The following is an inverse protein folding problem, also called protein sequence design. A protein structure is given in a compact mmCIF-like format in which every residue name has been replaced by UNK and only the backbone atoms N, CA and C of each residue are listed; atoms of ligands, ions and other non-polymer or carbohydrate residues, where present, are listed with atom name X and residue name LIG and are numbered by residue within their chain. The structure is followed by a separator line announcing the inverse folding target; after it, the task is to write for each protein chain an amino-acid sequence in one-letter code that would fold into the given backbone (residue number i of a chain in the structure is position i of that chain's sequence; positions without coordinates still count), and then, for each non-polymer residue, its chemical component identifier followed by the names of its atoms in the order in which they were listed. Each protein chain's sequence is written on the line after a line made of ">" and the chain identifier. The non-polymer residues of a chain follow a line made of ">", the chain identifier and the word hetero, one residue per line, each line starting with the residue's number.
data_IF_416149147085
#
_entry.id   IF_416149147085
#
_cell.length_a   1.000
_cell.length_b   1.000
_cell.length_c   1.000
_cell.angle_alpha   90.00
_cell.angle_beta   90.00
_cell.angle_gamma   90.00
#
_symmetry.space_group_name_H-M   'P 1'
#
loop_
_entity.id
_entity.type
_entity.pdbx_description
1 polymer ?
#
# COMPACT_ATOMS: atom_id res chain seq x y z
N UNK A 1 11.77 32.44 -29.70
CA UNK A 1 10.36 32.22 -29.07
C UNK A 1 10.13 30.74 -29.68
N UNK A 2 11.26 30.04 -28.64
CA UNK A 2 10.66 28.17 -28.38
C UNK A 2 9.70 28.17 -27.44
N UNK A 3 8.46 27.82 -28.09
CA UNK A 3 7.30 27.09 -27.24
C UNK A 3 7.94 26.29 -26.35
N UNK A 4 8.17 26.27 -25.25
CA UNK A 4 8.33 25.17 -24.24
C UNK A 4 7.17 23.95 -24.24
N UNK A 5 6.86 23.42 -24.73
CA UNK A 5 5.78 22.22 -24.85
C UNK A 5 5.73 21.51 -23.53
N UNK A 6 4.55 21.70 -22.72
CA UNK A 6 4.40 21.03 -21.65
C UNK A 6 4.17 19.67 -21.99
N UNK A 7 4.84 18.78 -22.13
CA UNK A 7 4.76 17.59 -22.37
C UNK A 7 4.02 16.68 -21.05
N UNK A 8 2.25 16.88 -21.48
CA UNK A 8 1.73 15.97 -20.84
C UNK A 8 2.06 14.52 -20.46
N UNK A 9 2.65 14.15 -19.81
CA UNK A 9 3.02 12.95 -19.52
C UNK A 9 2.10 12.05 -19.20
N UNK A 10 1.24 11.67 -19.97
CA UNK A 10 -0.15 10.67 -20.39
C UNK A 10 0.31 9.84 -19.17
N UNK A 11 -0.98 9.54 -18.21
CA UNK A 11 -0.62 8.52 -16.72
C UNK A 11 -1.33 7.19 -17.82
N UNK A 12 -0.64 5.96 -17.90
CA UNK A 12 -0.63 4.51 -17.82
C UNK A 12 -1.04 3.65 -16.87
N UNK A 13 -1.74 4.22 -16.09
CA UNK A 13 -2.54 3.66 -14.74
C UNK A 13 -3.45 3.31 -15.48
N UNK A 14 -4.69 3.49 -16.48
CA UNK A 14 -5.59 2.98 -17.20
C UNK A 14 -5.21 2.27 -18.02
N UNK A 15 -3.89 2.07 -18.79
CA UNK A 15 -3.80 1.51 -19.35
C UNK A 15 -3.16 -0.33 -19.25
N UNK A 16 -2.77 -0.01 -18.06
CA UNK A 16 -2.10 -1.32 -16.94
C UNK A 16 -3.36 -2.08 -16.39
N UNK A 17 -4.68 -1.46 -15.37
CA UNK A 17 -5.75 -1.85 -15.75
C UNK A 17 -6.60 -2.59 -16.31
N UNK A 18 -6.42 -1.96 -18.36
CA UNK A 18 -7.31 -1.94 -18.92
C UNK A 18 -6.36 -3.78 -19.41
N UNK A 19 -5.09 -3.94 -19.38
CA UNK A 19 -4.37 -4.95 -19.41
C UNK A 19 -4.11 -5.65 -18.98
N UNK A 20 -3.88 -5.77 -17.68
CA UNK A 20 -3.58 -6.94 -16.85
C UNK A 20 -5.22 -7.36 -15.92
N UNK A 21 -5.29 -8.87 -15.50
CA UNK A 21 -5.92 -9.13 -14.74
C UNK A 21 -5.63 -8.34 -13.66
N UNK A 22 -6.69 -8.32 -12.41
CA UNK A 22 -7.10 -8.54 -10.68
C UNK A 22 -7.22 -9.91 -10.99
N UNK A 23 -6.43 -10.17 -9.99
CA UNK A 23 -6.18 -12.04 -9.67
C UNK A 23 -6.84 -11.94 -8.24
N UNK A 24 -7.80 -11.01 -7.65
CA UNK A 24 -8.42 -11.21 -6.34
C UNK A 24 -9.50 -10.84 -5.70
N UNK A 25 -10.43 -11.02 -5.97
CA UNK A 25 -11.85 -10.74 -5.51
C UNK A 25 -11.89 -10.04 -4.21
N UNK A 26 -10.65 -9.56 -3.58
CA UNK A 26 -10.18 -8.90 -2.56
C UNK A 26 -9.74 -7.41 -3.10
N UNK A 27 -9.80 -7.33 -3.97
CA UNK A 27 -9.12 -5.88 -4.90
C UNK A 27 -9.98 -5.16 -5.62
N UNK A 28 -10.70 -4.18 -5.14
CA UNK A 28 -11.40 -3.42 -6.13
C UNK A 28 -11.19 -2.57 -7.19
N UNK A 29 -11.19 -2.31 -8.00
CA UNK A 29 -10.68 -2.33 -9.20
C UNK A 29 -10.38 -0.34 -9.44
N UNK A 30 -11.38 0.20 -8.85
CA UNK A 30 -11.24 1.63 -8.56
C UNK A 30 -10.15 2.37 -7.29
N UNK A 31 -10.44 1.65 -6.32
CA UNK A 31 -9.02 1.50 -5.38
C UNK A 31 -7.95 1.23 -5.86
N UNK A 32 -7.88 0.56 -6.38
CA UNK A 32 -6.45 -0.25 -7.02
C UNK A 32 -6.22 0.92 -7.99
N UNK A 33 -7.02 1.76 -8.99
CA UNK A 33 -7.18 2.48 -9.81
C UNK A 33 -6.15 3.78 -8.96
N UNK A 34 -6.93 4.20 -8.36
CA UNK A 34 -6.80 5.77 -7.01
C UNK A 34 -5.07 5.29 -6.77
N UNK A 35 -4.72 4.34 -6.03
CA UNK A 35 -3.70 3.94 -5.58
C UNK A 35 -2.36 4.06 -6.66
N UNK A 36 -2.66 3.61 -7.84
CA UNK A 36 -1.68 3.32 -8.95
C UNK A 36 -1.98 4.60 -9.34
N UNK A 37 -2.50 5.62 -9.55
CA UNK A 37 -2.19 7.31 -10.04
C UNK A 37 -2.02 7.59 -8.87
N UNK A 38 -2.44 7.79 -7.53
CA UNK A 38 -1.44 8.44 -6.90
C UNK A 38 0.46 7.82 -6.66
N UNK A 39 0.79 6.93 -6.85
CA UNK A 39 2.10 6.37 -7.08
C UNK A 39 2.67 6.74 -8.48
N UNK A 40 1.79 6.58 -9.30
CA UNK A 40 2.21 7.50 -10.71
C UNK A 40 2.60 8.67 -10.85
N UNK A 41 1.80 9.76 -9.92
CA UNK A 41 2.09 10.91 -9.45
C UNK A 41 3.72 11.46 -8.82
N UNK A 42 3.61 10.81 -8.03
CA UNK A 42 5.28 10.13 -6.89
C UNK A 42 6.42 9.98 -8.58
N UNK A 43 6.04 9.28 -9.24
CA UNK A 43 7.19 8.76 -9.91
C UNK A 43 7.56 9.94 -10.93
N UNK A 44 5.72 10.16 -11.76
CA UNK A 44 6.50 11.44 -12.18
C UNK A 44 7.12 12.83 -11.75
N UNK A 45 6.67 12.62 -10.26
CA UNK A 45 7.81 14.27 -10.04
C UNK A 45 9.14 13.63 -9.96
N UNK A 46 9.92 12.64 -10.33
CA UNK A 46 11.17 12.36 -10.38
C UNK A 46 12.18 11.93 -8.96
N UNK A 47 11.03 11.72 -7.56
CA UNK A 47 11.39 11.50 -6.45
C UNK A 47 12.23 10.29 -6.28
N UNK A 48 13.09 10.53 -5.63
CA UNK A 48 14.52 9.15 -5.41
C UNK A 48 14.07 8.63 -3.61
N UNK A 49 13.51 7.53 -3.76
CA UNK A 49 13.42 6.65 -2.31
C UNK A 49 12.85 5.23 -2.81
N UNK A 50 12.10 5.03 -2.11
CA UNK A 50 11.83 3.85 -1.57
C UNK A 50 9.98 3.41 -1.64
N UNK A 51 9.81 2.22 -1.66
CA UNK A 51 8.54 2.48 -1.49
C UNK A 51 8.04 0.73 -1.36
N UNK A 52 7.37 0.73 -0.04
CA UNK A 52 6.45 0.31 1.02
C UNK A 52 5.16 -0.86 0.56
N UNK A 53 4.84 -1.69 0.82
CA UNK A 53 3.65 -2.41 0.72
C UNK A 53 3.23 -3.19 2.19
N UNK A 54 2.43 -2.95 2.70
CA UNK A 54 1.95 -3.21 4.50
C UNK A 54 1.11 -4.28 4.09
N UNK A 55 1.04 -5.41 3.89
CA UNK A 55 -0.52 -6.15 3.55
C UNK A 55 -0.17 -6.67 2.31
N UNK A 56 -0.38 -7.65 1.75
CA UNK A 56 0.27 -7.93 0.60
C UNK A 56 -0.84 -9.00 -0.49
N UNK A 57 -1.80 -10.36 0.63
CA UNK A 57 -2.53 -11.14 0.29
C UNK A 57 -1.56 -11.99 -0.89
N UNK A 58 -2.53 -12.18 -2.08
CA UNK A 58 -1.76 -12.91 -3.09
C UNK A 58 -1.38 -12.09 -3.93
N UNK A 59 -0.97 -10.97 -3.84
CA UNK A 59 -0.19 -9.85 -4.57
C UNK A 59 -0.59 -9.06 -5.57
N UNK A 60 -1.87 -8.98 -5.54
CA UNK A 60 -2.75 -7.81 -6.89
C UNK A 60 -2.30 -6.71 -7.07
N UNK A 61 -2.40 -6.13 -5.87
CA UNK A 61 -1.56 -4.82 -5.94
C UNK A 61 -0.30 -4.12 -6.29
N UNK A 62 0.44 -5.35 -5.43
CA UNK A 62 2.06 -5.00 -5.54
C UNK A 62 2.58 -5.69 -7.28
N UNK A 63 1.78 -6.56 -7.81
CA UNK A 63 2.18 -6.84 -9.30
C UNK A 63 2.08 -5.81 -10.47
N UNK A 64 0.57 -5.00 -9.80
CA UNK A 64 0.65 -3.54 -10.68
C UNK A 64 1.59 -2.30 -9.99
N UNK A 65 1.61 -2.70 -8.91
CA UNK A 65 3.32 -1.12 -8.34
C UNK A 65 4.23 -1.62 -9.14
N UNK A 66 4.52 -3.02 -9.12
CA UNK A 66 5.77 -3.76 -9.88
C UNK A 66 5.50 -3.37 -11.71
N UNK A 67 4.64 -3.03 -11.84
CA UNK A 67 4.83 -2.80 -13.28
C UNK A 67 4.48 -1.36 -13.91
N UNK A 68 4.14 -0.88 -12.91
CA UNK A 68 4.58 0.85 -13.04
C UNK A 68 5.65 1.02 -12.86
N UNK A 69 6.31 0.77 -11.62
CA UNK A 69 7.83 0.65 -11.36
C UNK A 69 8.66 0.38 -12.77
N UNK A 70 8.50 -0.69 -13.07
CA UNK A 70 9.14 -1.05 -14.17
C UNK A 70 8.94 -0.07 -15.62
N UNK A 71 7.46 0.47 -15.91
CA UNK A 71 6.96 1.26 -17.12
C UNK A 71 7.72 2.72 -17.17
N UNK A 72 8.34 3.19 -15.32
CA UNK A 72 9.25 4.31 -14.93
C UNK A 72 10.41 4.07 -14.85
N UNK A 73 10.87 2.98 -15.46
CA UNK A 73 12.57 2.81 -15.10
C UNK A 73 13.20 2.91 -13.43
N UNK A 74 12.19 2.50 -12.85
CA UNK A 74 12.59 3.22 -11.03
C UNK A 74 13.32 2.32 -10.75
N UNK A 75 14.15 3.56 -9.72
CA UNK A 75 16.02 2.71 -9.21
C UNK A 75 15.80 2.26 -8.02
N UNK A 76 14.60 2.83 -6.99
CA UNK A 76 14.44 2.68 -5.70
C UNK A 76 14.24 1.17 -5.35
N UNK A 77 14.14 0.95 -3.80
CA UNK A 77 13.49 -0.46 -4.02
C UNK A 77 12.20 -0.53 -3.46
N UNK A 78 11.51 -1.61 -3.61
CA UNK A 78 10.44 -1.96 -3.61
C UNK A 78 10.30 -3.30 -2.38
N UNK A 79 9.72 -2.76 -1.65
CA UNK A 79 9.53 -3.82 -0.33
C UNK A 79 8.22 -3.84 0.12
N UNK A 80 8.12 -5.32 0.68
CA UNK A 80 6.71 -6.19 1.06
C UNK A 80 6.53 -6.75 2.11
N UNK A 81 5.79 -6.30 3.28
CA UNK A 81 5.62 -6.64 4.24
C UNK A 81 4.61 -7.78 4.59
N UNK A 82 4.24 -9.15 5.09
CA UNK A 82 3.26 -9.45 4.99
C UNK A 82 3.89 -11.24 6.16
N UNK A 83 2.36 -11.15 7.20
CA UNK A 83 2.68 -12.73 8.30
C UNK A 83 2.51 -13.72 6.65
N UNK A 84 1.48 -13.77 6.03
CA UNK A 84 1.49 -14.77 5.19
C UNK A 84 1.02 -16.13 5.67
N UNK A 85 0.16 -15.18 7.04
CA UNK A 85 -0.65 -16.45 7.97
C UNK A 85 -2.32 -15.43 8.10
N UNK A 86 -2.43 -14.33 7.36
CA UNK A 86 -3.91 -13.96 7.39
C UNK A 86 -4.23 -13.17 8.19
N UNK A 87 -4.84 -12.46 8.45
CA UNK A 87 -5.28 -12.18 9.93
C UNK A 87 -5.35 -11.61 10.74
N UNK A 88 -4.54 -11.15 11.67
CA UNK A 88 -4.28 -11.09 13.36
C UNK A 88 -5.33 -11.66 14.08
N UNK A 89 -5.61 -11.28 15.23
CA UNK A 89 -6.50 -11.40 16.40
C UNK A 89 -7.14 -9.96 16.39
N UNK A 90 -8.00 -9.95 16.71
CA UNK A 90 -9.30 -8.88 16.46
C UNK A 90 -8.79 -8.27 18.09
N UNK A 91 -8.70 -6.98 18.48
CA UNK A 91 -8.82 -5.65 19.34
C UNK A 91 -10.31 -5.47 19.48
N UNK A 92 -10.16 -4.54 20.39
CA UNK A 92 -11.86 -3.89 20.90
C UNK A 92 -11.72 -2.51 19.52
N UNK A 93 -10.61 -1.91 19.06
CA UNK A 93 -10.57 -1.14 18.25
C UNK A 93 -11.31 -1.80 16.76
N UNK A 94 -11.54 -3.16 16.37
CA UNK A 94 -11.94 -3.11 15.28
C UNK A 94 -13.18 -4.20 15.76
N UNK A 95 -14.32 -3.70 16.15
CA UNK A 95 -15.30 -4.09 16.76
C UNK A 95 -16.24 -3.51 15.64
N UNK A 96 -17.04 -4.48 15.04
CA UNK A 96 -17.99 -4.02 13.94
C UNK A 96 -18.95 -5.16 13.70
N UNK A 97 -20.06 -4.88 13.74
CA UNK A 97 -21.24 -5.89 12.96
C UNK A 97 -21.37 -6.14 11.69
N UNK A 98 -20.66 -4.85 10.60
CA UNK A 98 -20.21 -4.94 9.73
C UNK A 98 -18.86 -6.37 8.79
N UNK A 99 -18.37 -6.67 9.47
CA UNK A 99 -16.79 -7.09 10.13
C UNK A 99 -17.09 -8.22 10.73
N UNK A 100 -18.01 -8.92 11.22
CA UNK A 100 -17.78 -10.53 11.72
C UNK A 100 -16.88 -11.33 11.40
N UNK A 101 -17.51 -11.29 9.94
CA UNK A 101 -16.65 -12.38 9.50
C UNK A 101 -14.91 -12.33 9.05
N UNK A 102 -14.51 -10.73 9.49
CA UNK A 102 -12.86 -10.93 9.42
C UNK A 102 -12.12 -11.50 10.49
N UNK A 103 -12.04 -12.43 10.80
CA UNK A 103 -11.47 -13.38 11.88
C UNK A 103 -9.97 -13.18 11.69
N UNK A 104 -9.06 -13.68 13.15
CA UNK A 104 -7.99 -14.88 13.09
C UNK A 104 -7.67 -15.66 11.83
N UNK A 105 -6.61 -15.65 10.90
CA UNK A 105 -6.56 -16.79 9.83
C UNK A 105 -7.18 -16.62 8.99
N UNK A 106 -8.21 -15.86 8.62
CA UNK A 106 -9.07 -15.93 7.22
C UNK A 106 -8.01 -14.35 6.78
N UNK A 107 -8.17 -14.46 5.35
CA UNK A 107 -7.09 -13.83 4.41
C UNK A 107 -6.04 -14.38 3.82
N UNK A 108 -5.65 -15.21 4.64
CA UNK A 108 -4.14 -16.27 4.34
C UNK A 108 -4.04 -16.88 3.08
N UNK A 109 -2.54 -15.93 2.91
CA UNK A 109 -1.96 -16.81 1.68
C UNK A 109 -0.81 -17.18 1.71
N UNK A 110 -0.71 -17.76 1.54
CA UNK A 110 1.01 -18.41 1.70
C UNK A 110 2.00 -17.28 0.95
N UNK A 111 3.12 -17.06 1.24
CA UNK A 111 4.48 -16.58 0.84
C UNK A 111 4.68 -16.97 -0.75
N UNK A 112 4.84 -18.53 -0.55
CA UNK A 112 4.60 -19.31 -2.37
C UNK A 112 3.60 -18.96 -3.01
N UNK A 113 2.46 -18.43 -2.67
CA UNK A 113 1.08 -18.00 -3.62
C UNK A 113 1.72 -16.60 -4.37
N UNK A 114 2.34 -16.27 -3.41
CA UNK A 114 3.12 -14.19 -3.88
C UNK A 114 3.87 -14.30 -4.98
N UNK A 115 4.67 -15.43 -4.13
CA UNK A 115 6.12 -15.77 -5.23
C UNK A 115 5.55 -16.06 -6.56
N UNK A 116 4.82 -17.03 -7.28
CA UNK A 116 3.86 -18.03 -8.15
C UNK A 116 3.44 -17.06 -8.47
N UNK A 117 2.91 -15.65 -8.27
CA UNK A 117 2.46 -14.91 -8.61
C UNK A 117 2.99 -14.07 -9.48
N UNK A 118 4.01 -13.66 -8.92
CA UNK A 118 5.53 -12.52 -9.49
C UNK A 118 5.76 -13.55 -10.46
N UNK A 119 5.93 -14.91 -10.45
CA UNK A 119 7.01 -15.58 -11.46
C UNK A 119 6.15 -15.53 -12.86
N UNK A 120 4.66 -15.88 -12.60
CA UNK A 120 3.72 -16.07 -13.58
C UNK A 120 3.66 -15.02 -14.32
N UNK A 121 3.47 -13.49 -13.78
CA UNK A 121 3.55 -12.55 -14.37
C UNK A 121 4.72 -12.06 -15.66
N UNK A 122 5.80 -12.86 -15.04
CA UNK A 122 7.02 -12.51 -15.67
C UNK A 122 7.49 -11.09 -14.56
N UNK A 123 7.03 -11.01 -13.59
CA UNK A 123 7.96 -9.72 -12.84
C UNK A 123 9.15 -9.67 -12.01
N UNK A 124 9.57 -9.19 -11.52
CA UNK A 124 10.58 -8.73 -10.70
C UNK A 124 10.49 -8.75 -9.45
N UNK A 125 10.69 -9.63 -8.57
CA UNK A 125 10.13 -9.87 -7.19
C UNK A 125 10.55 -8.72 -6.35
N UNK A 126 9.73 -8.02 -5.06
CA UNK A 126 9.99 -7.14 -4.22
C UNK A 126 10.75 -7.68 -3.09
N UNK A 127 11.59 -7.40 -2.61
CA UNK A 127 11.86 -7.37 -1.00
C UNK A 127 11.30 -7.41 -0.13
N UNK A 128 10.86 -9.16 0.24
CA UNK A 128 9.75 -9.49 0.62
C UNK A 128 9.92 -10.08 2.23
N UNK A 129 9.12 -9.30 3.21
CA UNK A 129 9.29 -9.69 4.65
C UNK A 129 8.79 -10.57 5.22
N UNK A 130 8.71 -11.55 6.03
CA UNK A 130 7.67 -12.33 6.32
C UNK A 130 7.92 -12.08 8.19
N UNK A 131 6.83 -11.87 8.18
CA UNK A 131 6.24 -11.54 9.70
C UNK A 131 5.20 -10.30 10.34
N UNK A 132 5.06 -10.66 11.08
CA UNK A 132 3.77 -9.90 12.24
C UNK A 132 4.48 -8.68 12.05
N UNK A 133 3.54 -7.27 11.83
CA UNK A 133 4.37 -5.84 12.08
C UNK A 133 4.79 -5.80 13.10
N UNK A 134 4.15 -6.15 14.41
CA UNK A 134 4.46 -5.82 15.65
C UNK A 134 6.15 -6.55 16.08
N UNK A 135 5.94 -7.92 15.03
CA UNK A 135 7.67 -8.26 15.16
C UNK A 135 8.74 -7.31 14.81
N UNK A 136 8.57 -7.00 13.85
CA UNK A 136 9.60 -5.58 13.39
C UNK A 136 9.75 -4.06 14.10
N UNK A 137 10.90 -4.06 13.58
CA UNK A 137 11.68 -3.37 14.27
C UNK A 137 11.65 -2.05 12.77
N UNK A 138 12.15 -0.56 13.43
CA UNK A 138 12.15 0.60 12.55
C UNK A 138 13.41 0.44 11.31
N UNK A 139 14.21 -0.61 12.00
CA UNK A 139 15.68 -1.19 11.32
C UNK A 139 15.52 -1.93 10.23
N UNK A 140 14.28 -2.87 10.21
CA UNK A 140 13.51 -3.75 8.94
C UNK A 140 13.16 -2.64 7.55
N UNK A 141 12.70 -1.49 8.34
CA UNK A 141 12.40 -0.84 6.78
C UNK A 141 12.91 0.61 6.34
N UNK A 142 13.63 0.52 4.58
CA UNK A 142 14.16 1.73 4.49
C UNK A 142 13.98 3.24 4.46
N UNK A 143 14.34 3.58 4.87
CA UNK A 143 14.80 4.63 4.82
C UNK A 143 14.31 5.01 3.83
N UNK A 144 13.56 7.00 3.59
CA UNK A 144 13.38 7.92 2.42
C UNK A 144 12.63 7.27 1.65
N UNK A 145 11.25 6.66 2.17
CA UNK A 145 10.05 6.16 1.86
C UNK A 145 9.57 7.32 0.93
N UNK A 146 8.94 7.56 -0.56
CA UNK A 146 8.28 8.21 -0.76
C UNK A 146 7.23 7.87 -1.40
N UNK A 147 6.80 6.87 -1.01
CA UNK A 147 5.18 5.70 -1.85
C UNK A 147 4.96 5.06 -0.40
N UNK A 148 4.00 5.03 0.43
CA UNK A 148 3.88 3.77 1.11
C UNK A 148 2.07 3.69 1.41
N UNK A 149 1.86 2.25 1.10
CA UNK A 149 0.83 1.89 1.13
C UNK A 149 0.60 0.64 2.18
N UNK A 150 -0.68 1.12 3.46
CA UNK A 150 -0.56 0.47 4.54
C UNK A 150 -2.10 -0.38 4.33
N UNK A 151 -2.28 -1.65 4.33
CA UNK A 151 -3.30 -2.63 3.99
C UNK A 151 -3.20 -4.04 4.79
N UNK A 152 -3.74 -3.60 5.82
CA UNK A 152 -3.56 -4.51 7.52
C UNK A 152 -4.54 -4.76 7.86
N UNK A 153 -5.77 -4.12 7.01
CA UNK A 153 -7.24 -4.09 8.03
C UNK A 153 -7.65 -3.58 9.30
N UNK A 154 -6.86 -4.18 10.35
CA UNK A 154 -6.85 -3.87 11.60
C UNK A 154 -6.16 -2.72 12.11
N UNK A 155 -6.57 -2.52 13.23
CA UNK A 155 -6.20 -1.09 13.70
C UNK A 155 -4.53 -0.93 13.80
N UNK A 156 -4.30 -2.47 14.94
CA UNK A 156 -2.92 -2.57 15.09
C UNK A 156 -1.67 -2.97 14.01
N UNK A 157 -2.44 -3.39 13.08
CA UNK A 157 -1.55 -3.71 11.77
C UNK A 157 -1.58 -2.01 11.07
N UNK A 158 -2.26 -0.78 11.38
CA UNK A 158 -2.05 0.22 10.89
C UNK A 158 -1.23 1.01 11.54
N UNK A 159 -1.74 1.04 12.71
CA UNK A 159 -0.67 1.56 13.81
C UNK A 159 0.59 1.11 13.67
N UNK A 160 1.15 -0.09 13.47
CA UNK A 160 2.78 -0.92 13.51
C UNK A 160 3.06 -0.28 12.38
N UNK A 161 2.46 -0.41 11.31
CA UNK A 161 2.82 0.21 9.89
C UNK A 161 3.06 1.50 9.87
N UNK A 162 2.16 2.28 10.86
CA UNK A 162 2.97 3.69 10.83
C UNK A 162 4.40 3.81 11.83
N UNK A 163 4.09 3.08 13.09
CA UNK A 163 5.29 3.11 14.18
C UNK A 163 6.85 2.63 13.44
N UNK A 164 6.37 1.73 12.35
CA UNK A 164 7.82 1.46 11.78
C UNK A 164 8.28 2.23 10.56
N UNK A 165 7.34 3.13 10.20
CA UNK A 165 7.93 3.36 9.06
C UNK A 165 7.93 5.33 9.83
N UNK A 166 7.76 5.70 10.92
CA UNK A 166 7.59 7.13 11.45
C UNK A 166 9.58 7.04 11.46
N UNK A 167 9.30 8.40 10.91
CA UNK A 167 11.11 9.61 10.64
C UNK A 167 11.26 8.91 9.50
N UNK A 168 10.43 8.11 8.75
CA UNK A 168 11.51 7.33 7.28
C UNK A 168 10.87 7.76 6.42
N UNK A 169 10.32 8.54 6.35
CA UNK A 169 9.13 9.37 5.28
C UNK A 169 9.81 10.17 4.42
N UNK A 170 10.04 10.54 3.19
CA UNK A 170 10.40 11.55 2.41
C UNK A 170 9.69 12.78 2.47
N UNK A 171 9.73 14.08 2.49
CA UNK A 171 9.23 15.56 2.61
C UNK A 171 7.89 15.05 1.32
N UNK A 172 7.98 14.44 0.56
CA UNK A 172 6.88 14.44 -0.73
C UNK A 172 6.04 13.00 -1.24
N UNK A 173 6.40 12.38 0.47
CA UNK A 173 5.80 10.88 0.45
C UNK A 173 4.42 11.18 0.20
N UNK A 174 3.74 10.26 -0.16
CA UNK A 174 2.49 10.06 -0.34
C UNK A 174 2.09 8.46 0.48
N UNK A 175 1.22 8.34 1.60
CA UNK A 175 0.98 7.33 2.25
C UNK A 175 -0.38 6.76 1.78
N UNK A 176 -1.19 5.96 1.65
CA UNK A 176 -2.40 5.25 1.24
C UNK A 176 -2.72 4.00 2.37
N UNK A 177 -3.52 4.69 3.06
CA UNK A 177 -4.37 3.68 4.16
C UNK A 177 -5.65 2.75 3.39
N UNK A 178 -5.31 1.43 3.25
CA UNK A 178 -6.80 1.46 2.60
C UNK A 178 -8.06 0.92 3.73
N UNK A 179 -9.06 0.65 3.16
CA UNK A 179 -10.40 0.62 4.66
C UNK A 179 -10.36 1.65 5.68
N UNK A 180 -10.00 2.90 5.04
CA UNK A 180 -10.03 3.74 5.84
C UNK A 180 -12.04 4.30 6.12
N UNK A 181 -12.47 4.28 5.29
CA UNK A 181 -14.06 4.54 4.97
C UNK A 181 -14.78 3.63 5.01
N UNK A 182 -13.82 2.22 5.43
CA UNK A 182 -14.89 0.85 5.24
C UNK A 182 -15.15 0.51 7.20
N UNK A 183 -16.68 0.81 6.94
CA UNK A 183 -17.57 0.34 8.26
C UNK A 183 -17.67 -1.13 8.71
N UNK A 184 -16.66 -2.12 7.91
CA UNK A 184 -16.41 -3.15 8.28
C UNK A 184 -15.13 -3.30 8.98
N UNK A 185 -14.37 -2.61 8.93
CA UNK A 185 -13.12 -2.47 9.05
C UNK A 185 -12.66 -1.23 10.17
N UNK A 186 -13.32 -0.47 11.03
CA UNK A 186 -13.32 0.61 11.60
C UNK A 186 -11.77 1.15 12.36
N UNK A 187 -11.06 -0.37 12.71
CA UNK A 187 -9.94 -0.26 12.69
C UNK A 187 -8.64 1.10 12.56
N UNK A 188 -8.69 0.65 10.64
CA UNK A 188 -8.04 1.37 10.11
C UNK A 188 -8.11 3.13 10.41
N UNK A 189 -9.20 3.74 10.36
CA UNK A 189 -9.62 5.10 10.37
C UNK A 189 -9.26 5.26 12.00
N UNK A 190 -9.45 4.75 12.55
CA UNK A 190 -8.85 4.85 14.23
C UNK A 190 -7.45 4.98 14.04
N UNK A 191 -6.77 4.33 13.11
CA UNK A 191 -5.15 4.40 13.94
C UNK A 191 -4.54 5.48 12.74
N UNK A 192 -5.44 6.00 11.51
CA UNK A 192 -5.13 7.27 10.78
C UNK A 192 -5.24 8.17 11.67
N UNK A 193 -6.62 8.36 12.08
CA UNK A 193 -7.17 9.64 13.11
C UNK A 193 -6.31 9.64 14.13
N UNK A 194 -5.80 8.73 14.75
CA UNK A 194 -4.55 8.67 15.83
C UNK A 194 -3.25 9.07 15.31
N UNK A 195 -2.74 8.40 14.06
CA UNK A 195 -1.46 8.97 14.12
C UNK A 195 -1.48 10.78 13.41
N UNK A 196 -2.54 10.65 12.61
CA UNK A 196 -2.34 12.75 12.43
C UNK A 196 -2.65 13.58 13.64
N UNK A 197 -3.37 13.43 14.95
CA UNK A 197 -3.28 13.72 15.91
C UNK A 197 -1.77 14.54 16.35
N UNK A 198 -0.42 13.35 16.07
CA UNK A 198 0.70 13.33 16.37
C UNK A 198 1.45 14.13 15.05
N UNK A 199 1.11 14.00 13.87
CA UNK A 199 1.73 14.20 12.48
C UNK A 199 0.60 14.96 12.13
N UNK A 200 0.26 16.36 11.80
CA UNK A 200 -0.20 17.13 11.22
C UNK A 200 0.18 16.87 9.51
N UNK A 201 -0.93 16.75 8.92
CA UNK A 201 -0.66 16.15 7.30
C UNK A 201 -2.39 16.66 6.58
N UNK A 202 -2.42 16.51 5.26
CA UNK A 202 -3.56 16.69 4.52
C UNK A 202 -4.18 15.49 4.28
N UNK A 203 -5.08 15.01 4.64
CA UNK A 203 -5.69 13.64 4.39
C UNK A 203 -6.88 14.14 3.81
N UNK A 204 -7.20 13.47 2.43
CA UNK A 204 -7.96 13.26 1.29
C UNK A 204 -8.79 11.71 1.50
N UNK A 205 -9.62 12.17 0.89
CA UNK A 205 -10.40 10.38 0.83
C UNK A 205 -10.88 10.15 0.31
N UNK A 206 -10.59 9.03 -0.71
CA UNK A 206 -10.99 8.65 -1.94
C UNK A 206 -11.93 7.32 -2.43
N UNK A 207 -12.63 6.90 -2.50
CA UNK A 207 -13.18 5.42 -2.17
C UNK A 207 -13.42 4.97 -0.56
N UNK A 208 -13.13 4.10 -0.04
CA UNK A 208 -12.39 3.56 1.35
C UNK A 208 -11.12 4.07 1.72
N UNK A 209 -10.19 4.34 0.26
CA UNK A 209 -8.64 5.09 0.83
C UNK A 209 -8.26 6.37 1.57
N UNK A 210 -7.49 6.48 2.92
CA UNK A 210 -7.16 7.31 3.15
C UNK A 210 -5.84 7.90 2.17
N UNK A 211 -5.72 9.14 1.75
CA UNK A 211 -4.54 9.70 0.69
C UNK A 211 -3.64 10.74 1.86
N UNK A 212 -2.91 10.49 2.16
CA UNK A 212 -1.81 11.19 3.03
C UNK A 212 -0.79 12.07 2.46
N UNK A 213 -0.52 13.11 2.48
CA UNK A 213 0.41 13.86 2.21
C UNK A 213 0.90 14.76 2.85
N UNK A 214 2.16 15.45 3.33
CA UNK A 214 2.77 16.40 3.85
C UNK A 214 2.75 17.62 2.83
#
# INVERSE_FOLDING_TARGET
>A
MKRTGILMVVMITDHLLAKYPIISDQVDAKELGVLLRELEKVLQSGAAGNIVEFGCYVGTTSLFIRRLLDAYDFTGEFHVYDSFMGLPEKTQADNSAAGEQFKAGELLAPRKTFIQNFKKAGLKLPTIHKGWFADFTPDDVPAGIIFAFFDGDFYESIADSFRLCDGKFHEKATIIVDDYANEALPGASRAVDEWLKGHPAQLTVEASLAIIRE
#
